data_IF_679882284130
#
_entry.id   IF_679882284130
#
_cell.length_a   1.000
_cell.length_b   1.000
_cell.length_c   1.000
_cell.angle_alpha   90.00
_cell.angle_beta   90.00
_cell.angle_gamma   90.00
#
_symmetry.space_group_name_H-M   'P 1'
#
loop_
_entity.id
_entity.type
_entity.pdbx_description
1 polymer ?
#
# COMPACT_ATOMS: atom_id res chain seq x y z
N UNK A 1 -15.59 4.84 -21.58
CA UNK A 1 -16.78 5.90 -22.00
C UNK A 1 -16.43 6.67 -20.49
N UNK A 2 -15.51 7.57 -20.24
CA UNK A 2 -15.20 8.25 -18.86
C UNK A 2 -14.91 9.50 -18.77
N UNK A 3 -14.63 10.08 -20.04
CA UNK A 3 -14.14 11.66 -19.84
C UNK A 3 -14.69 12.44 -19.44
N UNK A 4 -16.45 12.36 -18.95
CA UNK A 4 -17.69 13.08 -19.56
C UNK A 4 -18.15 13.33 -17.75
N UNK A 5 -16.94 13.24 -16.80
CA UNK A 5 -17.78 13.88 -15.76
C UNK A 5 -16.59 15.20 -14.98
N UNK A 6 -15.59 15.01 -15.88
CA UNK A 6 -14.51 16.52 -15.04
C UNK A 6 -15.37 17.75 -15.58
N UNK A 7 -16.38 17.87 -15.92
CA UNK A 7 -17.27 18.79 -15.64
C UNK A 7 -18.09 19.49 -14.67
N UNK A 8 -17.66 18.86 -13.31
CA UNK A 8 -18.22 18.97 -12.10
C UNK A 8 -17.42 20.25 -11.63
N UNK A 9 -17.78 21.80 -11.78
CA UNK A 9 -17.25 22.81 -11.25
C UNK A 9 -15.75 22.47 -9.97
N UNK A 10 -14.77 22.13 -10.06
CA UNK A 10 -13.38 22.26 -9.39
C UNK A 10 -13.56 23.31 -8.49
N UNK A 11 -13.93 22.89 -7.16
CA UNK A 11 -14.04 24.04 -6.29
C UNK A 11 -13.05 25.10 -5.72
N UNK A 12 -11.94 24.39 -5.27
CA UNK A 12 -10.52 24.34 -4.87
C UNK A 12 -9.28 23.66 -5.49
N UNK A 13 -9.44 23.99 -6.83
CA UNK A 13 -7.97 23.46 -7.48
C UNK A 13 -6.99 23.55 -7.38
N UNK A 14 -6.18 21.72 -7.17
CA UNK A 14 -5.01 21.48 -6.31
C UNK A 14 -4.53 20.74 -7.18
N UNK A 15 -2.88 21.51 -7.80
CA UNK A 15 -1.83 20.64 -8.54
C UNK A 15 -1.51 19.44 -7.52
N UNK A 16 -1.98 18.05 -8.48
CA UNK A 16 -0.96 17.20 -7.72
C UNK A 16 0.40 17.31 -7.15
N UNK A 17 0.67 17.06 -5.73
CA UNK A 17 1.83 17.10 -5.26
C UNK A 17 2.80 15.86 -5.63
N UNK A 18 2.38 15.20 -5.82
CA UNK A 18 3.44 13.98 -5.82
C UNK A 18 4.40 14.45 -7.51
N UNK A 19 4.23 15.40 -8.07
CA UNK A 19 4.91 15.57 -9.75
C UNK A 19 5.78 16.73 -9.10
N UNK A 20 6.86 16.53 -9.41
CA UNK A 20 7.86 17.78 -9.42
C UNK A 20 7.34 18.71 -10.55
N UNK A 21 7.08 20.45 -10.09
CA UNK A 21 6.94 21.11 -11.44
C UNK A 21 8.36 21.95 -12.02
N UNK A 22 8.71 21.61 -12.76
CA UNK A 22 9.97 22.09 -13.79
C UNK A 22 9.77 23.01 -14.67
N UNK A 23 10.63 24.25 -14.65
CA UNK A 23 10.55 25.54 -15.82
C UNK A 23 11.85 24.78 -16.91
N UNK A 24 11.57 24.59 -17.85
CA UNK A 24 11.97 23.88 -18.96
C UNK A 24 12.36 25.53 -20.06
N UNK A 25 11.91 26.63 -19.43
CA UNK A 25 11.87 27.85 -20.52
C UNK A 25 11.31 29.19 -20.05
N UNK A 26 10.77 30.04 -20.53
CA UNK A 26 10.50 31.01 -20.16
C UNK A 26 8.61 30.62 -20.35
N UNK A 27 8.63 29.48 -21.37
CA UNK A 27 6.82 29.69 -21.59
C UNK A 27 6.52 27.85 -21.82
N UNK A 28 7.47 26.72 -21.15
CA UNK A 28 7.41 25.60 -21.14
C UNK A 28 7.33 25.03 -19.41
N UNK A 29 6.80 24.55 -19.07
CA UNK A 29 6.36 23.92 -17.63
C UNK A 29 6.67 22.38 -17.47
N UNK A 30 7.38 22.01 -17.21
CA UNK A 30 7.22 19.86 -17.32
C UNK A 30 6.58 19.73 -15.71
N UNK A 31 5.76 18.61 -15.35
CA UNK A 31 5.81 18.05 -14.64
C UNK A 31 5.91 16.87 -14.27
N UNK A 32 6.89 16.11 -13.84
CA UNK A 32 6.75 14.96 -13.29
C UNK A 32 8.08 14.50 -14.02
N UNK A 33 8.77 13.38 -13.56
CA UNK A 33 10.16 12.86 -14.19
C UNK A 33 10.09 11.54 -15.00
N UNK A 34 8.91 10.54 -14.60
CA UNK A 34 8.88 9.68 -15.30
C UNK A 34 8.10 9.77 -17.13
N UNK A 35 8.94 9.02 -17.52
CA UNK A 35 8.91 9.57 -18.89
C UNK A 35 7.26 8.69 -19.31
N UNK A 36 6.53 7.88 -18.50
CA UNK A 36 5.19 7.14 -18.76
C UNK A 36 4.23 8.61 -18.29
N UNK A 37 4.50 9.14 -17.50
CA UNK A 37 3.69 9.79 -16.59
C UNK A 37 4.07 11.81 -16.79
N UNK A 38 5.23 11.66 -16.91
CA UNK A 38 5.36 13.49 -17.30
C UNK A 38 4.62 14.28 -18.45
N UNK A 39 4.47 15.20 -17.94
CA UNK A 39 3.74 16.36 -19.21
C UNK A 39 3.91 17.54 -19.64
N UNK A 40 4.19 18.00 -20.26
CA UNK A 40 4.78 19.49 -21.18
C UNK A 40 3.77 19.83 -20.70
N UNK A 41 3.39 20.78 -20.33
CA UNK A 41 2.49 22.18 -21.07
C UNK A 41 3.47 23.47 -21.28
N UNK A 42 2.90 23.94 -22.78
CA UNK A 42 3.40 24.66 -22.81
C UNK A 42 2.62 26.31 -23.69
N UNK A 43 3.51 27.11 -24.03
CA UNK A 43 2.53 28.63 -24.45
C UNK A 43 1.86 28.91 -22.73
N UNK A 44 2.81 29.01 -22.14
CA UNK A 44 2.51 29.46 -20.73
C UNK A 44 2.80 30.55 -20.60
N UNK A 45 2.20 31.97 -20.25
CA UNK A 45 3.14 33.07 -20.05
C UNK A 45 3.02 33.53 -18.51
N UNK A 46 3.78 34.63 -18.49
CA UNK A 46 3.69 34.98 -16.85
C UNK A 46 2.14 34.97 -16.38
N UNK A 47 0.97 35.50 -16.27
CA UNK A 47 -0.13 34.87 -15.94
C UNK A 47 -0.65 33.46 -15.61
N UNK A 48 -0.71 32.98 -16.74
CA UNK A 48 -0.93 31.83 -16.41
C UNK A 48 0.14 30.68 -15.16
N UNK A 49 1.33 31.28 -15.89
CA UNK A 49 2.57 30.55 -14.60
C UNK A 49 1.78 31.21 -13.63
N UNK A 50 1.59 32.49 -12.77
CA UNK A 50 1.23 32.75 -11.22
C UNK A 50 -0.14 32.07 -10.95
N UNK A 51 -0.69 31.91 -12.30
CA UNK A 51 -2.54 30.91 -12.02
C UNK A 51 -1.82 29.46 -11.38
N UNK A 52 -0.46 28.56 -11.76
CA UNK A 52 0.04 27.44 -11.71
C UNK A 52 -0.08 27.40 -10.23
N UNK A 53 0.76 29.22 -9.50
CA UNK A 53 1.36 29.07 -8.29
C UNK A 53 0.29 29.49 -7.40
N UNK A 54 -0.94 29.35 -7.45
CA UNK A 54 -2.20 29.40 -6.86
C UNK A 54 -2.96 28.38 -6.63
N UNK A 55 -2.43 27.42 -7.69
CA UNK A 55 -3.04 26.06 -7.67
C UNK A 55 -3.12 25.00 -6.48
N UNK A 56 -3.13 25.69 -5.15
CA UNK A 56 -2.90 24.72 -4.17
C UNK A 56 -4.08 24.52 -2.94
N UNK A 57 -5.40 25.08 -4.09
CA UNK A 57 -6.86 24.09 -3.36
C UNK A 57 -6.95 25.37 -2.05
N UNK A 58 -6.47 26.53 -2.48
CA UNK A 58 -6.94 27.34 -1.24
C UNK A 58 -8.00 28.25 -1.64
N UNK A 59 -8.24 28.53 -2.62
CA UNK A 59 -8.90 29.20 -3.46
C UNK A 59 -10.28 29.16 -4.74
N UNK A 60 -11.38 30.03 -4.61
CA UNK A 60 -12.05 29.02 -5.70
C UNK A 60 -11.35 29.84 -7.43
N UNK A 61 -11.72 29.42 -8.60
CA UNK A 61 -11.22 29.46 -9.81
C UNK A 61 -11.94 30.99 -10.28
N UNK A 62 -13.02 31.51 -9.66
CA UNK A 62 -13.73 32.70 -9.99
C UNK A 62 -12.99 34.09 -9.11
N UNK A 63 -12.43 33.51 -8.13
CA UNK A 63 -11.74 34.21 -7.17
C UNK A 63 -10.14 34.59 -7.84
N UNK A 64 -9.67 32.96 -7.84
CA UNK A 64 -8.36 33.07 -8.58
C UNK A 64 -8.52 34.14 -10.01
N UNK A 65 -9.47 33.57 -10.77
CA UNK A 65 -9.29 35.07 -11.88
C UNK A 65 -9.23 36.24 -11.69
N UNK A 66 -9.99 36.65 -10.81
CA UNK A 66 -10.20 38.09 -10.61
C UNK A 66 -9.15 38.97 -9.92
N UNK A 67 -8.00 38.17 -8.68
CA UNK A 67 -7.24 38.38 -8.10
C UNK A 67 -5.92 38.38 -8.58
N UNK A 68 -6.05 37.85 -10.08
CA UNK A 68 -4.43 37.70 -10.84
C UNK A 68 -4.54 38.41 -12.42
N UNK A 69 -6.45 39.11 -12.19
CA UNK A 69 -6.41 39.98 -13.40
C UNK A 69 -6.45 39.13 -15.06
N UNK A 70 -6.85 37.80 -14.80
CA UNK A 70 -7.11 36.71 -16.01
C UNK A 70 -8.51 36.44 -16.07
N UNK A 71 -8.49 36.67 -17.45
CA UNK A 71 -10.03 35.86 -18.33
C UNK A 71 -10.87 34.70 -17.60
N UNK A 72 -11.84 34.76 -17.12
CA UNK A 72 -12.23 33.49 -16.73
C UNK A 72 -12.10 32.18 -17.72
N UNK A 73 -12.50 32.58 -18.57
CA UNK A 73 -12.37 31.63 -19.69
C UNK A 73 -11.04 30.69 -20.19
N UNK A 74 -9.82 31.64 -20.17
CA UNK A 74 -8.97 31.50 -19.97
C UNK A 74 -7.95 30.66 -18.89
N UNK A 75 -8.57 31.35 -17.88
CA UNK A 75 -7.95 30.06 -16.60
C UNK A 75 -8.92 28.76 -16.98
N UNK A 76 -10.18 28.92 -17.04
CA UNK A 76 -11.15 27.33 -17.33
C UNK A 76 -9.97 26.88 -18.36
N UNK A 77 -9.55 27.13 -19.38
CA UNK A 77 -8.95 26.57 -20.41
C UNK A 77 -7.75 25.56 -19.53
N UNK A 78 -7.42 26.52 -18.55
CA UNK A 78 -5.98 25.98 -18.27
C UNK A 78 -6.05 24.92 -17.37
N UNK A 79 -7.48 25.19 -16.44
CA UNK A 79 -8.07 23.75 -15.99
C UNK A 79 -8.13 22.79 -16.41
N UNK A 80 -9.28 22.80 -17.84
CA UNK A 80 -9.70 21.39 -18.23
C UNK A 80 -8.32 20.97 -18.76
N UNK A 81 -7.36 21.21 -19.12
CA UNK A 81 -6.00 20.85 -20.02
C UNK A 81 -5.66 20.25 -18.75
N UNK A 82 -5.17 21.02 -17.79
CA UNK A 82 -4.25 20.43 -16.54
C UNK A 82 -5.65 18.67 -15.94
N UNK A 83 -6.56 18.71 -16.09
CA UNK A 83 -7.40 17.75 -15.49
C UNK A 83 -7.42 16.71 -16.67
N UNK A 84 -7.32 17.21 -17.70
CA UNK A 84 -7.32 15.86 -19.10
C UNK A 84 -5.62 15.63 -18.72
N UNK A 85 -4.84 15.94 -18.12
CA UNK A 85 -3.53 15.70 -18.23
C UNK A 85 -3.50 14.95 -16.61
N UNK A 86 -5.02 14.84 -15.83
CA UNK A 86 -4.18 14.34 -14.70
C UNK A 86 -3.34 14.78 -13.86
N UNK A 87 -3.67 16.26 -13.54
CA UNK A 87 -2.50 16.93 -12.95
C UNK A 87 -3.41 18.01 -11.97
N UNK A 88 -5.05 17.46 -11.72
CA UNK A 88 -5.40 18.12 -10.59
C UNK A 88 -6.23 17.41 -9.86
N UNK A 89 -6.60 17.94 -8.68
CA UNK A 89 -7.21 17.22 -7.45
C UNK A 89 -8.32 18.63 -6.87
N UNK A 90 -9.17 18.54 -6.44
CA UNK A 90 -10.06 19.03 -5.79
C UNK A 90 -9.54 18.99 -4.16
N UNK A 91 -9.40 20.45 -3.53
CA UNK A 91 -9.17 20.22 -2.05
C UNK A 91 -10.48 20.48 -1.55
N UNK A 92 -11.70 20.70 -1.93
CA UNK A 92 -13.05 20.92 -1.47
C UNK A 92 -13.79 19.32 -1.41
N UNK A 93 -13.22 18.12 -2.19
CA UNK A 93 -13.77 16.97 -2.19
C UNK A 93 -12.70 16.23 -0.52
N UNK A 94 -13.30 15.12 -0.40
CA UNK A 94 -12.82 14.81 1.02
C UNK A 94 -13.39 13.36 1.41
N UNK A 95 -12.82 12.23 0.50
CA UNK A 95 -13.85 11.12 0.94
C UNK A 95 -14.28 11.08 2.56
N UNK A 96 -15.04 9.69 2.47
CA UNK A 96 -15.67 9.90 4.04
C UNK A 96 -14.81 9.13 4.73
N UNK A 97 -13.45 8.40 4.60
CA UNK A 97 -12.76 8.05 5.26
C UNK A 97 -11.91 9.05 5.79
N UNK A 98 -11.42 10.10 4.60
CA UNK A 98 -10.83 10.49 4.72
C UNK A 98 -10.99 11.90 5.79
N UNK A 99 -12.10 11.96 6.36
CA UNK A 99 -12.38 13.48 6.96
C UNK A 99 -11.97 13.49 8.71
N UNK A 100 -12.17 11.73 8.83
CA UNK A 100 -11.60 11.12 9.94
C UNK A 100 -10.28 11.17 10.61
N UNK A 101 -9.71 11.04 9.61
CA UNK A 101 -8.22 10.80 9.60
C UNK A 101 -7.68 11.66 11.09
N UNK A 102 -7.31 12.02 12.00
CA UNK A 102 -6.21 13.08 12.74
C UNK A 102 -5.25 13.65 11.51
N UNK A 103 -4.90 14.73 11.98
CA UNK A 103 -3.72 16.01 11.05
C UNK A 103 -2.42 15.06 11.08
N UNK A 104 -2.18 14.73 12.29
CA UNK A 104 -0.63 14.15 12.46
C UNK A 104 -0.60 12.81 11.88
N UNK A 105 -1.96 12.09 11.38
CA UNK A 105 -1.59 10.57 10.20
C UNK A 105 -1.70 11.09 9.07
N UNK A 106 -2.74 12.38 8.64
CA UNK A 106 -2.44 13.09 7.21
C UNK A 106 -1.03 13.33 6.72
N UNK A 107 -0.52 13.90 7.54
CA UNK A 107 0.76 14.35 7.54
C UNK A 107 1.86 13.23 7.39
N UNK A 108 1.90 12.15 8.47
CA UNK A 108 2.24 10.99 7.99
C UNK A 108 2.22 10.15 6.79
N UNK A 109 0.74 10.00 6.05
CA UNK A 109 0.32 9.58 4.96
C UNK A 109 0.46 10.75 3.84
N UNK A 110 0.68 11.53 3.83
CA UNK A 110 1.23 12.58 2.57
C UNK A 110 1.96 11.75 1.57
N UNK A 111 3.08 11.10 2.08
CA UNK A 111 3.99 10.69 0.86
C UNK A 111 3.17 9.52 -0.30
N UNK A 112 2.74 8.55 1.01
CA UNK A 112 1.82 7.52 0.68
C UNK A 112 0.47 8.17 -0.48
N UNK A 113 -0.17 9.02 0.35
CA UNK A 113 -1.16 9.92 -0.56
C UNK A 113 -0.77 10.17 -2.26
N UNK A 114 0.26 10.72 -1.89
CA UNK A 114 0.73 11.74 -3.27
C UNK A 114 1.20 10.71 -4.12
N UNK A 115 1.86 9.22 -4.00
CA UNK A 115 2.03 8.25 -4.72
C UNK A 115 0.62 7.82 -5.06
N UNK A 116 -0.31 7.50 -4.46
CA UNK A 116 -1.54 6.81 -4.75
C UNK A 116 -2.12 7.84 -5.71
N UNK A 117 -1.67 9.16 -5.44
CA UNK A 117 -2.26 10.11 -6.44
C UNK A 117 -1.73 9.91 -8.37
N UNK A 118 -1.06 9.25 -8.39
CA UNK A 118 -0.40 9.03 -9.65
C UNK A 118 -0.54 7.85 -9.87
N UNK A 119 -0.33 6.93 -9.21
CA UNK A 119 -1.07 5.46 -9.93
C UNK A 119 -2.73 5.25 -10.19
N UNK A 120 -3.52 6.10 -9.35
CA UNK A 120 -4.86 6.35 -9.67
C UNK A 120 -5.19 7.55 -10.14
N UNK A 121 -5.82 7.15 -11.77
CA UNK A 121 -6.31 8.30 -12.83
C UNK A 121 -7.81 8.91 -12.56
N UNK A 122 -8.15 10.20 -12.08
CA UNK A 122 -9.23 10.77 -11.93
C UNK A 122 -9.05 12.01 -10.60
N UNK A 123 -9.69 12.93 -10.65
CA UNK A 123 -9.94 13.20 -9.24
C UNK A 123 -10.29 12.12 -7.66
N UNK A 124 -9.52 12.74 -6.53
CA UNK A 124 -9.72 12.40 -5.51
C UNK A 124 -9.32 10.69 -5.56
N UNK A 125 -9.31 9.92 -6.74
CA UNK A 125 -8.84 8.53 -6.92
C UNK A 125 -7.73 7.81 -6.15
N UNK A 126 -6.92 8.70 -5.47
CA UNK A 126 -5.94 8.71 -4.85
C UNK A 126 -6.69 8.67 -3.53
N UNK A 127 -6.83 9.69 -2.83
CA UNK A 127 -7.82 9.55 -1.38
C UNK A 127 -9.13 8.31 -1.05
N UNK A 128 -9.19 8.09 -2.18
CA UNK A 128 -10.10 6.73 -2.50
C UNK A 128 -9.81 5.63 -2.22
N UNK A 129 -8.70 5.48 -2.94
CA UNK A 129 -7.28 4.50 -2.76
C UNK A 129 -7.08 4.12 -1.22
N UNK A 130 -6.65 5.59 -0.35
CA UNK A 130 -6.06 5.57 0.74
C UNK A 130 -7.39 5.28 1.72
N UNK A 131 -8.72 6.03 1.51
CA UNK A 131 -10.05 5.42 2.40
C UNK A 131 -10.31 3.96 2.43
N UNK A 132 -9.81 3.29 1.46
CA UNK A 132 -10.54 1.93 1.32
C UNK A 132 -9.38 0.92 2.06
N UNK A 133 -7.99 1.62 1.80
CA UNK A 133 -6.73 0.87 2.80
C UNK A 133 -7.27 1.15 4.61
N UNK A 134 -7.63 2.52 4.78
CA UNK A 134 -7.80 3.39 6.14
C UNK A 134 -8.46 2.13 6.79
N UNK A 135 -9.67 1.20 6.07
CA UNK A 135 -10.87 0.64 6.34
C UNK A 135 -10.34 -0.86 5.88
N UNK A 136 -9.31 -1.37 5.87
CA UNK A 136 -9.23 -2.65 5.42
C UNK A 136 -8.69 -3.54 6.67
N UNK A 137 -9.23 -4.64 7.30
CA UNK A 137 -8.41 -5.53 7.91
C UNK A 137 -7.85 -6.88 7.20
N UNK A 138 -6.20 -6.87 7.40
CA UNK A 138 -5.40 -7.55 7.25
C UNK A 138 -4.75 -8.43 8.38
N UNK A 139 -4.91 -9.78 7.74
CA UNK A 139 -4.28 -11.07 9.00
C UNK A 139 -2.73 -11.18 8.83
N UNK A 140 -1.59 -11.63 9.15
CA UNK A 140 -0.84 -12.00 9.46
C UNK A 140 -0.59 -13.01 10.11
N UNK A 141 -0.39 -14.25 9.54
CA UNK A 141 -0.58 -15.34 10.30
C UNK A 141 0.99 -15.72 10.27
N UNK A 142 1.95 -15.59 11.36
CA UNK A 142 3.05 -15.87 11.40
C UNK A 142 4.29 -14.53 11.49
N UNK A 143 5.09 -14.48 12.97
CA UNK A 143 5.50 -13.16 13.49
C UNK A 143 6.85 -12.92 13.49
N UNK A 144 7.61 -14.05 12.97
CA UNK A 144 9.08 -14.18 12.80
C UNK A 144 9.36 -12.42 11.56
N UNK A 145 10.76 -12.52 11.01
CA UNK A 145 11.50 -11.80 10.60
C UNK A 145 10.21 -11.18 9.39
N UNK A 146 9.75 -11.58 8.84
CA UNK A 146 9.00 -11.38 7.21
C UNK A 146 7.59 -10.71 7.90
N UNK A 147 6.67 -11.67 9.20
CA UNK A 147 5.62 -11.31 9.31
C UNK A 147 5.67 -9.96 10.37
N UNK A 148 6.69 -10.13 11.35
CA UNK A 148 6.25 -8.30 12.30
C UNK A 148 7.27 -7.48 11.41
N UNK A 149 7.42 -7.33 10.05
CA UNK A 149 8.19 -6.56 9.86
C UNK A 149 7.09 -6.02 8.55
N UNK A 150 6.61 -6.85 8.34
CA UNK A 150 5.36 -7.01 7.11
C UNK A 150 3.99 -6.07 8.04
N UNK A 151 4.16 -6.13 9.15
CA UNK A 151 3.16 -5.91 10.22
C UNK A 151 3.11 -4.48 10.04
N UNK A 152 4.54 -3.94 10.72
CA UNK A 152 4.66 -2.90 10.86
C UNK A 152 4.60 -1.88 9.25
N UNK A 153 5.05 -2.30 8.25
CA UNK A 153 4.53 -1.97 6.65
C UNK A 153 3.11 -1.21 6.40
N UNK A 154 2.39 -2.43 6.42
CA UNK A 154 0.94 -2.79 6.57
C UNK A 154 0.19 -1.70 7.46
N UNK A 155 0.57 -1.35 8.87
CA UNK A 155 0.56 -0.45 9.75
C UNK A 155 0.65 1.07 9.33
N UNK A 156 1.63 0.69 8.81
CA UNK A 156 3.02 2.45 8.47
C UNK A 156 1.88 2.99 6.87
N UNK A 157 1.91 2.07 6.04
CA UNK A 157 1.24 2.26 4.74
C UNK A 157 -0.12 2.63 4.85
N UNK A 158 -1.15 2.43 6.03
CA UNK A 158 -2.40 3.16 6.65
C UNK A 158 -3.47 2.36 6.83
N UNK A 159 -2.63 0.93 6.84
CA UNK A 159 -4.18 -0.26 6.71
C UNK A 159 -4.75 -0.18 7.94
N UNK A 160 -5.81 0.05 7.90
CA UNK A 160 -7.11 -0.01 9.17
C UNK A 160 -6.84 -0.28 10.20
N UNK A 161 -6.64 -1.74 10.48
CA UNK A 161 -6.48 -2.50 11.01
C UNK A 161 -5.41 -4.29 10.74
N UNK A 162 -4.39 -4.23 11.44
CA UNK A 162 -3.45 -5.50 11.40
C UNK A 162 -2.99 -6.63 12.23
N UNK A 163 -4.45 -7.55 12.04
CA UNK A 163 -3.85 -7.86 13.56
C UNK A 163 -2.67 -9.77 13.16
N UNK A 164 -2.54 -10.14 14.17
CA UNK A 164 -0.81 -10.25 14.12
C UNK A 164 -1.15 -12.12 14.70
N UNK A 165 -0.82 -12.83 13.90
CA UNK A 165 -1.06 -14.03 15.01
C UNK A 165 0.03 -15.30 14.73
N UNK A 166 0.51 -15.22 16.14
CA UNK A 166 1.90 -16.20 16.38
C UNK A 166 1.45 -16.82 17.66
N UNK A 167 1.67 -18.31 17.91
CA UNK A 167 1.71 -18.76 19.22
C UNK A 167 2.95 -18.65 19.81
N UNK A 168 4.08 -18.44 18.90
CA UNK A 168 5.62 -18.72 19.28
C UNK A 168 6.04 -17.30 20.39
N UNK A 169 6.93 -17.77 20.59
CA UNK A 169 7.99 -16.87 21.89
C UNK A 169 9.32 -16.10 21.17
N UNK A 170 9.35 -14.94 21.59
CA UNK A 170 9.92 -13.82 21.21
C UNK A 170 11.59 -14.63 20.88
N UNK A 171 12.38 -15.04 20.37
CA UNK A 171 13.83 -14.86 19.96
C UNK A 171 14.80 -14.10 19.39
N UNK A 172 16.24 -14.34 20.25
CA UNK A 172 17.39 -12.73 18.90
C UNK A 172 17.26 -13.41 17.75
N UNK A 173 16.75 -14.30 17.28
CA UNK A 173 16.96 -14.45 15.29
C UNK A 173 15.43 -13.88 14.84
N UNK A 174 14.44 -13.73 15.78
CA UNK A 174 13.25 -13.00 15.34
C UNK A 174 13.78 -11.73 15.36
N UNK A 175 14.60 -10.88 15.67
CA UNK A 175 14.58 -9.58 15.56
C UNK A 175 14.69 -8.94 14.37
N UNK A 176 14.40 -8.02 14.13
CA UNK A 176 14.59 -7.14 12.66
C UNK A 176 13.98 -5.21 12.55
N UNK A 177 14.72 -5.24 11.40
CA UNK A 177 14.20 -3.69 11.19
C UNK A 177 12.53 -3.30 11.21
N UNK A 178 12.03 -2.51 11.90
CA UNK A 178 10.51 -2.52 11.66
C UNK A 178 9.75 -3.64 12.26
N UNK A 179 10.61 -4.28 12.59
CA UNK A 179 9.59 -5.76 13.56
C UNK A 179 9.96 -5.47 15.13
N UNK A 180 10.25 -7.09 15.31
CA UNK A 180 10.57 -7.32 16.63
C UNK A 180 11.51 -6.41 17.23
N UNK A 181 12.06 -6.43 18.33
CA UNK A 181 12.88 -5.63 18.86
C UNK A 181 13.66 -6.39 19.91
N UNK A 182 14.63 -5.48 20.61
CA UNK A 182 15.42 -6.31 21.96
C UNK A 182 14.08 -6.37 23.49
N UNK A 183 13.26 -5.06 23.15
CA UNK A 183 12.08 -5.54 24.60
C UNK A 183 10.86 -6.16 24.46
N UNK A 184 11.36 -7.18 22.96
CA UNK A 184 10.32 -8.15 23.04
C UNK A 184 10.57 -9.54 22.88
N UNK A 185 12.16 -9.43 23.52
CA UNK A 185 12.57 -11.07 23.86
C UNK A 185 11.78 -11.66 24.85
N UNK A 186 11.70 -12.91 25.19
CA UNK A 186 10.81 -13.90 25.65
C UNK A 186 9.24 -13.55 25.76
N UNK A 187 8.74 -12.58 24.86
CA UNK A 187 7.35 -12.27 24.86
C UNK A 187 7.04 -12.98 23.81
N UNK A 188 5.20 -13.10 24.24
CA UNK A 188 4.24 -14.00 23.04
C UNK A 188 4.50 -13.28 21.74
N UNK A 189 4.95 -13.72 20.37
CA UNK A 189 5.48 -12.92 19.34
C UNK A 189 4.29 -12.41 18.68
N UNK A 190 2.89 -12.91 18.54
CA UNK A 190 2.19 -12.36 17.97
C UNK A 190 1.54 -10.25 18.68
N UNK A 191 0.84 -10.75 19.98
CA UNK A 191 0.97 -9.58 20.30
C UNK A 191 2.05 -8.65 20.88
N UNK A 192 3.84 -9.40 20.58
CA UNK A 192 4.74 -8.06 20.73
C UNK A 192 4.80 -7.82 18.93
N UNK A 193 4.52 -8.37 17.94
CA UNK A 193 4.78 -7.62 16.72
C UNK A 193 3.16 -6.77 16.69
N UNK A 194 2.20 -7.03 17.11
CA UNK A 194 1.29 -6.24 16.81
C UNK A 194 1.49 -4.85 17.56
N UNK A 195 2.19 -4.93 18.87
CA UNK A 195 2.66 -3.50 19.72
C UNK A 195 3.98 -3.52 19.04
N UNK A 196 4.85 -3.93 18.20
CA UNK A 196 5.82 -3.16 17.20
C UNK A 196 5.07 -2.12 16.36
N UNK A 197 3.88 -2.82 15.21
CA UNK A 197 3.10 -2.05 14.39
C UNK A 197 2.53 -1.02 14.97
N UNK A 198 1.62 -1.18 16.41
CA UNK A 198 1.47 -0.06 16.54
C UNK A 198 2.18 1.44 16.97
N UNK A 199 3.67 0.90 17.44
CA UNK A 199 4.37 1.94 17.54
C UNK A 199 4.52 2.95 16.29
N UNK A 200 4.59 2.49 14.59
CA UNK A 200 5.04 3.07 13.51
C UNK A 200 3.57 3.87 13.17
N UNK A 201 2.15 3.91 14.19
CA UNK A 201 1.15 4.49 13.29
C UNK A 201 0.59 5.57 14.89
N UNK A 202 0.23 6.13 13.98
CA UNK A 202 -0.77 7.88 14.86
C UNK A 202 -1.94 7.23 14.76
N UNK A 203 -2.39 6.24 14.35
CA UNK A 203 -4.12 5.88 14.54
C UNK A 203 -3.86 4.46 14.81
N UNK A 204 -5.41 4.49 15.68
CA UNK A 204 -6.43 3.97 15.69
C UNK A 204 -7.48 3.71 14.94
N UNK A 205 -7.76 3.49 13.64
CA UNK A 205 -9.50 3.76 13.24
C UNK A 205 -10.20 2.28 13.51
N UNK A 206 -11.22 2.72 14.26
CA UNK A 206 -12.25 1.52 14.31
C UNK A 206 -12.56 0.36 13.58
N UNK A 207 -11.60 -0.43 13.43
CA UNK A 207 -11.90 -1.50 12.19
C UNK A 207 -13.08 -2.22 13.03
N UNK A 208 -14.44 -2.61 12.60
CA UNK A 208 -15.42 -3.58 12.83
C UNK A 208 -14.59 -4.78 13.23
N UNK A 209 -15.22 -5.49 14.15
CA UNK A 209 -15.09 -7.13 14.34
C UNK A 209 -15.83 -7.51 12.71
N UNK A 210 -14.75 -8.11 12.04
CA UNK A 210 -14.95 -8.86 10.79
C UNK A 210 -14.15 -9.91 10.35
N UNK A 211 -14.43 -10.15 8.95
CA UNK A 211 -13.73 -11.08 8.07
C UNK A 211 -12.52 -10.45 7.48
N UNK A 212 -11.23 -10.51 8.07
CA UNK A 212 -10.10 -10.38 6.99
C UNK A 212 -10.82 -9.85 5.46
N UNK A 213 -9.75 -9.20 4.97
CA UNK A 213 -9.48 -8.38 3.55
C UNK A 213 -8.91 -9.48 2.73
N UNK A 214 -7.86 -9.78 3.95
CA UNK A 214 -6.85 -10.06 3.80
C UNK A 214 -5.86 -11.16 4.34
N UNK A 215 -5.21 -12.26 4.50
CA UNK A 215 -4.80 -12.82 5.05
C UNK A 215 -3.21 -12.99 3.75
N UNK A 216 -2.29 -12.67 4.89
CA UNK A 216 -0.51 -13.10 4.76
C UNK A 216 -0.26 -14.09 5.63
N UNK A 217 0.23 -15.22 4.86
CA UNK A 217 0.42 -16.13 5.62
C UNK A 217 2.31 -16.45 5.32
N UNK A 218 3.24 -15.19 6.78
CA UNK A 218 4.58 -15.12 6.42
C UNK A 218 5.33 -15.86 7.11
N UNK A 219 6.13 -16.88 6.47
CA UNK A 219 6.97 -17.80 6.49
C UNK A 219 6.84 -18.54 7.43
N UNK A 220 5.10 -19.03 6.98
CA UNK A 220 5.01 -20.66 7.52
C UNK A 220 5.27 -21.29 6.54
N UNK A 221 5.32 -23.16 7.22
CA UNK A 221 5.80 -24.42 6.55
C UNK A 221 5.01 -24.46 5.29
N UNK A 222 5.22 -25.14 4.30
CA UNK A 222 4.98 -24.89 2.88
C UNK A 222 3.73 -26.66 3.10
N UNK A 223 3.05 -26.81 4.22
CA UNK A 223 2.01 -28.02 4.71
C UNK A 223 0.72 -28.58 3.49
N UNK A 224 0.43 -29.31 3.07
CA UNK A 224 -0.44 -29.45 2.46
C UNK A 224 -1.81 -28.84 2.86
N UNK A 225 -2.81 -28.31 2.91
CA UNK A 225 -3.60 -27.98 3.16
C UNK A 225 -3.85 -26.65 4.14
N UNK A 226 -2.81 -25.94 3.96
CA UNK A 226 -2.52 -24.45 4.40
C UNK A 226 -3.11 -23.82 3.66
N UNK A 227 -4.57 -22.80 4.32
CA UNK A 227 -5.24 -21.75 3.51
C UNK A 227 -6.36 -22.58 3.21
N UNK A 228 -6.85 -23.93 3.50
CA UNK A 228 -7.70 -24.59 2.66
C UNK A 228 -8.85 -23.91 4.19
N UNK A 229 -8.75 -23.60 4.54
CA UNK A 229 -10.07 -23.29 5.69
C UNK A 229 -10.63 -21.80 4.87
N UNK A 230 -9.15 -20.82 4.71
CA UNK A 230 -9.47 -19.27 4.07
C UNK A 230 -9.89 -19.47 2.57
N UNK A 231 -9.79 -20.29 1.45
CA UNK A 231 -9.99 -20.75 0.59
C UNK A 231 -11.68 -21.20 0.42
N UNK A 232 -12.18 -22.05 1.27
CA UNK A 232 -13.20 -22.55 1.99
C UNK A 232 -13.77 -21.23 2.48
N UNK A 233 -13.86 -20.36 3.34
CA UNK A 233 -14.31 -18.93 3.65
C UNK A 233 -14.23 -17.81 2.73
N UNK A 234 -13.73 -18.42 1.33
CA UNK A 234 -13.57 -17.14 0.18
C UNK A 234 -12.57 -15.94 0.57
N UNK A 235 -11.76 -16.13 1.64
CA UNK A 235 -10.98 -15.14 2.05
C UNK A 235 -9.52 -15.19 0.81
N UNK A 236 -9.14 -14.17 0.39
CA UNK A 236 -7.80 -13.78 -0.19
C UNK A 236 -6.89 -13.97 0.83
N UNK A 237 -5.91 -14.73 0.36
CA UNK A 237 -4.55 -14.89 1.06
C UNK A 237 -3.06 -15.02 -0.26
N UNK A 238 -2.19 -14.10 0.98
CA UNK A 238 -1.15 -14.20 0.07
C UNK A 238 0.06 -15.01 0.72
N UNK A 239 0.94 -15.64 0.03
CA UNK A 239 2.03 -16.39 0.59
C UNK A 239 3.54 -15.19 0.38
N UNK A 240 3.90 -15.02 1.80
CA UNK A 240 5.63 -14.40 1.60
C UNK A 240 6.54 -15.31 2.60
N UNK A 241 7.46 -15.68 2.39
CA UNK A 241 8.15 -17.25 2.68
C UNK A 241 9.84 -16.65 2.41
N UNK A 242 10.45 -17.08 3.51
CA UNK A 242 12.14 -17.67 2.86
C UNK A 242 12.16 -18.99 2.37
N UNK A 243 12.92 -19.11 1.73
CA UNK A 243 12.98 -20.75 1.40
C UNK A 243 14.75 -20.82 1.23
N UNK A 244 15.71 -21.20 2.08
CA UNK A 244 17.16 -20.68 2.29
C UNK A 244 17.68 -19.37 2.29
N UNK A 245 17.94 -19.36 0.84
CA UNK A 245 18.52 -18.30 0.52
C UNK A 245 17.53 -17.48 -0.26
N UNK A 246 16.18 -17.70 -0.59
CA UNK A 246 15.62 -17.43 -1.76
C UNK A 246 14.35 -16.81 -1.06
N UNK A 247 13.87 -15.66 -1.38
CA UNK A 247 12.55 -15.04 -1.07
C UNK A 247 11.35 -15.41 -1.64
N UNK A 248 10.20 -15.69 -1.27
CA UNK A 248 9.18 -15.92 -1.97
C UNK A 248 7.73 -15.09 -1.96
N UNK A 249 7.47 -14.06 -2.82
CA UNK A 249 5.77 -13.40 -2.39
C UNK A 249 5.08 -14.29 -3.81
N UNK A 250 3.88 -14.96 -3.04
CA UNK A 250 2.84 -15.28 -3.74
C UNK A 250 3.10 -16.96 -3.50
N UNK A 251 2.04 -17.22 -4.52
CA UNK A 251 0.56 -16.47 -4.88
C UNK A 251 0.09 -15.95 -4.20
N UNK A 252 -0.62 -14.68 -4.75
CA UNK A 252 -2.06 -14.32 -4.10
C UNK A 252 -3.29 -15.01 -4.58
N UNK A 253 -3.66 -15.62 -3.43
CA UNK A 253 -4.60 -16.63 -3.90
C UNK A 253 -6.20 -15.76 -3.63
N UNK A 254 -7.04 -15.16 -4.72
CA UNK A 254 -7.86 -15.05 -5.04
C UNK A 254 -9.26 -16.00 -5.19
N UNK A 255 -10.09 -16.23 -4.28
CA UNK A 255 -10.88 -17.60 -4.65
C UNK A 255 -11.43 -17.59 -5.57
N UNK A 256 -11.81 -18.49 -6.65
CA UNK A 256 -12.79 -18.36 -8.14
C UNK A 256 -11.73 -17.61 -8.93
N UNK A 257 -10.71 -17.26 -8.20
CA UNK A 257 -10.04 -16.13 -9.77
C UNK A 257 -8.60 -16.53 -10.02
N UNK A 258 -7.95 -17.38 -9.13
CA UNK A 258 -6.42 -17.34 -9.24
C UNK A 258 -6.61 -18.96 -8.80
N UNK A 259 -5.04 -19.44 -9.47
CA UNK A 259 -4.99 -20.55 -8.77
C UNK A 259 -5.00 -20.73 -6.98
N UNK A 260 -5.11 -21.80 -6.56
CA UNK A 260 -4.97 -22.09 -4.79
C UNK A 260 -3.79 -22.69 -4.22
N UNK A 261 -3.31 -22.55 -3.41
CA UNK A 261 -2.02 -23.20 -2.48
C UNK A 261 -2.14 -24.78 -3.30
N UNK A 262 -3.16 -25.63 -3.36
CA UNK A 262 -3.39 -26.83 -3.70
C UNK A 262 -3.26 -27.05 -5.11
N UNK A 263 -3.54 -26.03 -5.97
CA UNK A 263 -2.41 -26.07 -7.43
C UNK A 263 -1.55 -25.97 -7.41
N UNK A 264 -0.58 -25.33 -6.77
CA UNK A 264 0.48 -25.32 -6.56
C UNK A 264 1.27 -26.48 -5.90
N UNK A 265 0.34 -26.95 -5.30
CA UNK A 265 1.16 -28.44 -4.55
C UNK A 265 1.40 -29.64 -5.59
N UNK A 266 0.10 -29.59 -6.43
CA UNK A 266 -0.22 -30.74 -7.47
C UNK A 266 0.53 -30.37 -8.87
N UNK A 267 1.35 -29.03 -9.04
CA UNK A 267 2.08 -28.90 -10.19
C UNK A 267 3.41 -29.16 -9.53
N UNK A 268 3.56 -29.01 -8.23
CA UNK A 268 4.79 -29.43 -7.58
C UNK A 268 4.69 -31.11 -7.59
N UNK A 269 3.93 -31.32 -7.67
CA UNK A 269 3.80 -32.87 -7.30
C UNK A 269 3.96 -33.94 -8.35
N UNK A 270 3.80 -33.05 -9.57
CA UNK A 270 3.90 -33.46 -11.37
C UNK A 270 4.81 -33.47 -11.89
N UNK A 271 6.19 -32.38 -10.87
CA UNK A 271 7.49 -32.48 -11.14
C UNK A 271 8.17 -33.31 -10.07
N UNK A 272 7.76 -33.34 -8.94
CA UNK A 272 8.38 -34.36 -8.04
C UNK A 272 7.63 -34.96 -7.62
N UNK A 273 7.18 -36.28 -7.79
CA UNK A 273 6.38 -37.07 -6.99
C UNK A 273 6.30 -37.84 -5.37
N UNK A 274 7.54 -37.18 -5.07
CA UNK A 274 7.89 -37.27 -3.41
C UNK A 274 7.63 -36.30 -2.90
N UNK A 275 6.96 -35.20 -3.41
CA UNK A 275 6.76 -34.16 -2.60
C UNK A 275 5.97 -33.81 -1.48
N UNK A 276 4.54 -34.88 -2.02
CA UNK A 276 3.23 -35.16 -1.17
C UNK A 276 3.89 -35.01 0.42
N UNK A 277 5.36 -36.02 0.75
CA UNK A 277 6.16 -37.10 1.84
C UNK A 277 6.73 -35.64 2.15
N UNK A 278 7.57 -34.88 0.93
CA UNK A 278 8.47 -34.26 1.45
C UNK A 278 7.68 -32.57 2.10
N UNK A 279 6.57 -32.46 2.03
CA UNK A 279 5.84 -31.52 2.34
C UNK A 279 5.23 -31.67 3.64
N UNK A 280 4.83 -32.84 4.15
CA UNK A 280 4.28 -33.41 5.23
C UNK A 280 5.69 -33.35 6.13
N UNK A 281 6.92 -33.88 6.02
CA UNK A 281 8.15 -33.60 7.03
C UNK A 281 8.23 -32.76 6.97
N UNK A 282 8.18 -31.20 6.03
CA UNK A 282 8.62 -29.58 6.60
C UNK A 282 7.44 -29.52 7.50
N UNK A 283 5.64 -29.78 7.07
CA UNK A 283 5.18 -29.12 7.77
C UNK A 283 5.21 -29.48 9.47
N UNK A 284 6.29 -30.31 9.87
CA UNK A 284 6.31 -30.76 11.07
C UNK A 284 7.23 -30.08 11.82
N UNK A 285 7.64 -29.56 12.81
CA UNK A 285 9.15 -28.90 13.45
C UNK A 285 9.68 -30.53 13.58
N UNK A 286 11.09 -30.08 13.11
CA UNK A 286 11.88 -31.64 13.60
C UNK A 286 12.69 -31.57 14.66
N UNK A 287 12.44 -32.24 15.71
CA UNK A 287 13.16 -32.24 17.15
C UNK A 287 14.65 -32.14 16.86
N UNK A 288 15.40 -32.74 15.86
CA UNK A 288 16.54 -32.96 15.29
C UNK A 288 17.24 -31.93 14.85
N UNK A 289 16.43 -30.54 14.55
CA UNK A 289 16.60 -29.54 14.15
C UNK A 289 16.71 -28.26 15.01
N UNK A 290 17.75 -28.36 15.71
CA UNK A 290 17.92 -27.71 16.58
C UNK A 290 18.86 -26.32 15.88
N UNK A 291 18.18 -26.77 14.62
CA UNK A 291 19.23 -25.90 13.12
C UNK A 291 18.87 -24.65 13.08
N UNK A 292 19.20 -23.57 13.28
CA UNK A 292 19.10 -22.42 13.07
C UNK A 292 18.43 -22.16 11.69
N UNK A 293 17.21 -21.45 11.08
CA UNK A 293 16.20 -21.15 10.04
C UNK A 293 17.02 -20.10 9.37
N UNK A 294 17.42 -20.53 7.64
CA UNK A 294 17.90 -19.80 7.16
C UNK A 294 17.34 -18.41 6.90
N UNK A 295 17.39 -17.04 7.52
CA UNK A 295 16.51 -16.22 7.45
C UNK A 295 17.00 -15.28 7.44
N UNK A 296 17.77 -14.68 5.96
CA UNK A 296 18.91 -13.40 6.24
C UNK A 296 17.53 -12.06 6.37
N UNK A 297 18.20 -11.34 7.07
CA UNK A 297 17.17 -9.94 7.62
C UNK A 297 16.86 -9.09 6.83
N UNK A 298 17.71 -8.82 5.51
CA UNK A 298 17.58 -7.97 4.45
C UNK A 298 16.75 -8.84 3.76
N UNK A 299 16.94 -10.13 3.35
CA UNK A 299 15.98 -11.02 2.48
C UNK A 299 14.64 -10.90 2.89
N UNK A 300 14.33 -11.02 4.32
CA UNK A 300 13.53 -10.98 5.28
C UNK A 300 12.54 -9.32 4.92
N UNK A 301 13.43 -8.83 5.12
CA UNK A 301 12.78 -7.38 4.71
C UNK A 301 12.17 -6.98 3.65
N UNK A 302 13.23 -7.44 2.62
CA UNK A 302 13.00 -7.36 0.93
C UNK A 302 11.11 -8.38 0.76
N UNK A 303 11.56 -9.27 1.09
CA UNK A 303 10.13 -10.40 1.15
C UNK A 303 8.97 -9.56 1.63
N UNK A 304 9.24 -8.89 3.31
CA UNK A 304 8.03 -8.33 3.71
C UNK A 304 7.67 -7.00 2.67
N UNK A 305 8.56 -6.15 2.20
CA UNK A 305 8.34 -5.15 1.24
C UNK A 305 7.74 -5.13 0.22
N UNK A 306 8.00 -6.51 -0.57
CA UNK A 306 7.22 -6.99 -1.41
C UNK A 306 5.86 -7.73 -1.46
N UNK A 307 5.84 -7.78 -0.28
CA UNK A 307 4.43 -8.71 0.22
C UNK A 307 3.21 -7.27 0.59
N UNK A 308 4.20 -6.50 1.03
CA UNK A 308 3.25 -5.40 1.36
C UNK A 308 2.63 -4.63 0.00
N UNK A 309 3.54 -4.38 -0.55
CA UNK A 309 3.63 -3.57 -2.02
C UNK A 309 2.16 -4.44 -3.03
N UNK A 310 2.21 -5.78 -2.75
CA UNK A 310 1.16 -6.75 -3.21
C UNK A 310 -0.17 -6.48 -2.38
N UNK A 311 -0.24 -6.68 -1.42
CA UNK A 311 -0.86 -6.57 -0.01
C UNK A 311 -2.32 -5.33 -0.53
N UNK A 312 -1.32 -3.99 -0.86
CA UNK A 312 -1.82 -2.48 -0.90
C UNK A 312 -2.21 -2.16 -2.26
N UNK A 313 -1.86 -3.40 -3.86
CA UNK A 313 -2.26 -3.14 -4.77
C UNK A 313 -3.61 -3.41 -5.02
#
# INVERSE_FOLDING_TARGET
MGAARVDEQLRRPRLKTGLARLRRGPSTVQFGLDPDRAVLLTGIDAALDRCLDRLDGSVHPAELAADLDVPVERLADLLRLLATADLLEDAAVTPGGWRQVPLSARDQLAPDLASLTLTHPGPDAGKDALGRRLCALVEVRGAGRVGATLAGLLTAAGVGRVDVLDEGTTAPADLAPGGLTRTDLGHPRGPSAARAAARVSGVAFPAEDGVPDLVVLADLPPAIGVGDDLLRAGIPHLVAALRETEGLVGPLVVPGRSSCLHCHHLTRTDRDRAWPHLAAQLAVPSPRAASVRPCDVVLATTVAAHAALQALA
#
